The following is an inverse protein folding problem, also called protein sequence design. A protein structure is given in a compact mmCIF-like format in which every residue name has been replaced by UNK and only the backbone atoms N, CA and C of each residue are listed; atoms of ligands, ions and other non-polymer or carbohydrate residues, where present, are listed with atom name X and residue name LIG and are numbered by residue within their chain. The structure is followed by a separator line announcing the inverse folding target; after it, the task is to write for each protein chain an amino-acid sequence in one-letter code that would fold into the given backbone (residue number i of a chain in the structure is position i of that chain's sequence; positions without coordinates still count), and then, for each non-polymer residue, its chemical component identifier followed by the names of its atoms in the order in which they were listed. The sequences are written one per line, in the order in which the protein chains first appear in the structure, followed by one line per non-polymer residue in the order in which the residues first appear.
data_IF_764468113280
#
_entry.id   IF_764468113280
#
_cell.length_a   1.000
_cell.length_b   1.000
_cell.length_c   1.000
_cell.angle_alpha   90.00
_cell.angle_beta   90.00
_cell.angle_gamma   90.00
#
_symmetry.space_group_name_H-M   'P 1'
#
loop_
_entity.id
_entity.type
_entity.pdbx_description
1 polymer ?
#
# COMPACT_ATOMS: atom_id res chain seq x y z
N UNK A 1 39.60 -56.15 26.78
CA UNK A 1 39.42 -55.50 25.27
C UNK A 1 37.91 -54.16 25.71
N UNK A 2 38.37 -53.40 26.14
CA UNK A 2 37.68 -52.08 26.70
C UNK A 2 37.12 -51.33 25.37
N UNK A 3 35.86 -51.48 24.67
CA UNK A 3 35.32 -50.69 24.04
C UNK A 3 34.75 -49.59 24.83
N UNK A 4 35.47 -48.54 24.26
CA UNK A 4 34.94 -47.28 23.84
C UNK A 4 33.64 -46.81 23.26
N UNK A 5 32.63 -46.21 23.83
CA UNK A 5 31.46 -45.68 23.05
C UNK A 5 31.35 -43.85 23.39
N UNK A 6 31.86 -43.56 22.36
CA UNK A 6 31.85 -42.30 21.64
C UNK A 6 30.42 -41.69 21.40
N UNK A 7 29.71 -41.06 22.79
CA UNK A 7 28.55 -40.40 22.46
C UNK A 7 28.53 -39.13 21.70
N UNK A 8 28.15 -38.60 20.61
CA UNK A 8 28.65 -37.95 19.85
C UNK A 8 27.17 -36.68 20.09
N UNK A 9 27.13 -35.81 20.95
CA UNK A 9 26.11 -34.87 21.36
C UNK A 9 25.73 -34.30 20.06
N UNK A 10 25.48 -33.80 19.28
CA UNK A 10 24.43 -33.44 18.08
C UNK A 10 24.20 -32.29 18.81
N UNK A 11 24.91 -30.86 19.39
CA UNK A 11 24.15 -29.90 19.62
C UNK A 11 23.01 -29.15 18.22
N UNK A 12 22.23 -28.96 18.40
CA UNK A 12 20.82 -28.53 17.97
C UNK A 12 21.20 -27.07 18.03
N UNK A 13 21.99 -26.05 17.34
CA UNK A 13 21.73 -24.71 17.27
C UNK A 13 20.79 -24.35 17.18
N UNK A 14 19.86 -24.11 18.04
CA UNK A 14 18.47 -23.55 17.26
C UNK A 14 18.86 -21.83 17.36
N UNK A 15 19.02 -20.93 16.23
CA UNK A 15 19.23 -20.09 15.98
C UNK A 15 18.07 -19.09 15.85
N UNK A 16 18.05 -18.74 17.32
CA UNK A 16 16.95 -17.38 17.53
C UNK A 16 16.73 -16.05 16.35
N UNK A 17 16.51 -16.26 15.83
CA UNK A 17 16.09 -15.28 14.82
C UNK A 17 15.76 -14.08 15.57
N UNK A 18 16.46 -12.91 15.74
CA UNK A 18 16.15 -12.16 15.92
C UNK A 18 15.36 -11.27 15.77
N UNK A 19 13.95 -10.84 16.44
CA UNK A 19 12.85 -10.38 15.87
C UNK A 19 13.11 -8.71 15.69
N UNK A 20 14.33 -8.25 16.67
CA UNK A 20 14.81 -6.36 16.49
C UNK A 20 14.74 -6.10 14.28
N UNK A 21 15.55 -7.37 13.79
CA UNK A 21 15.86 -7.14 12.60
C UNK A 21 14.70 -7.10 11.31
N UNK A 22 13.63 -7.42 12.05
CA UNK A 22 12.31 -7.56 10.99
C UNK A 22 11.49 -6.13 10.69
N UNK A 23 11.96 -4.98 11.54
CA UNK A 23 11.82 -3.89 11.73
C UNK A 23 11.73 -3.33 11.05
N UNK A 24 12.93 -3.56 9.62
CA UNK A 24 13.43 -2.56 8.92
C UNK A 24 13.83 -3.07 7.10
N UNK A 25 12.95 -4.21 7.09
CA UNK A 25 13.13 -4.29 5.19
C UNK A 25 12.66 -2.96 4.74
N UNK A 26 13.61 -2.20 4.67
CA UNK A 26 13.35 -1.12 3.95
C UNK A 26 14.56 -1.52 2.80
N UNK A 27 13.36 -1.86 1.81
CA UNK A 27 13.93 -3.03 0.60
C UNK A 27 15.07 -1.41 -0.13
N UNK A 28 15.88 -1.78 -0.47
CA UNK A 28 16.87 -0.74 -1.28
C UNK A 28 16.00 -0.16 -2.25
N UNK A 29 15.61 0.98 -2.28
CA UNK A 29 15.28 1.92 -3.43
C UNK A 29 15.92 1.88 -4.60
N UNK A 30 15.59 1.52 -5.55
CA UNK A 30 15.83 1.69 -7.54
C UNK A 30 15.21 2.54 -8.19
N UNK A 31 15.34 2.84 -8.94
CA UNK A 31 14.50 3.52 -10.38
C UNK A 31 13.54 2.76 -10.70
N UNK A 32 12.90 1.49 -10.27
CA UNK A 32 11.62 0.53 -9.66
C UNK A 32 10.98 0.70 -9.05
N UNK A 33 11.39 0.98 -8.35
CA UNK A 33 10.46 0.93 -6.93
C UNK A 33 10.21 2.09 -6.83
N UNK A 34 10.75 3.20 -7.49
CA UNK A 34 10.92 4.96 -7.34
C UNK A 34 9.65 5.21 -8.20
N UNK A 35 9.24 4.17 -10.04
CA UNK A 35 8.60 4.21 -10.81
C UNK A 35 7.13 3.81 -10.07
N UNK A 36 7.41 2.97 -9.48
CA UNK A 36 5.95 2.08 -8.54
C UNK A 36 5.27 2.96 -7.79
N UNK A 37 6.17 3.44 -7.19
CA UNK A 37 5.71 4.47 -5.96
C UNK A 37 5.54 5.74 -6.54
N UNK A 38 5.90 6.24 -7.65
CA UNK A 38 5.25 7.51 -8.47
C UNK A 38 4.03 7.03 -9.12
N UNK A 39 3.70 5.67 -9.31
CA UNK A 39 2.27 5.06 -10.18
C UNK A 39 1.39 5.58 -9.27
N UNK A 40 1.19 4.92 -7.62
CA UNK A 40 0.83 5.25 -6.64
C UNK A 40 0.30 6.57 -6.27
N UNK A 41 1.29 7.61 -6.23
CA UNK A 41 1.25 8.96 -5.74
C UNK A 41 0.28 9.45 -6.96
N UNK A 42 1.01 9.62 -7.99
CA UNK A 42 -0.10 9.81 -9.13
C UNK A 42 -1.43 9.77 -9.03
N UNK A 43 -1.99 8.38 -8.60
CA UNK A 43 -3.13 8.17 -8.92
C UNK A 43 -3.67 8.37 -7.65
N UNK A 44 -3.18 8.52 -5.92
CA UNK A 44 -3.59 9.33 -4.68
C UNK A 44 -3.77 10.76 -5.53
N UNK A 45 -3.29 11.56 -6.13
CA UNK A 45 -2.96 12.73 -6.57
C UNK A 45 -4.63 12.82 -7.24
N UNK A 46 -4.78 12.12 -8.66
CA UNK A 46 -6.08 12.22 -8.96
C UNK A 46 -7.55 12.23 -8.18
N UNK A 47 -7.51 10.96 -7.02
CA UNK A 47 -8.67 11.21 -6.53
C UNK A 47 -8.39 12.36 -5.58
N UNK A 48 -7.52 12.90 -4.81
CA UNK A 48 -7.36 14.77 -4.31
C UNK A 48 -8.41 15.27 -5.10
N UNK A 49 -7.45 15.40 -6.38
CA UNK A 49 -7.75 16.38 -7.60
C UNK A 49 -9.16 16.38 -8.68
N UNK A 50 -9.84 15.07 -8.08
CA UNK A 50 -11.18 14.62 -9.08
C UNK A 50 -10.05 14.52 -10.65
N UNK A 51 -9.33 13.92 -10.92
CA UNK A 51 -8.71 13.60 -12.20
C UNK A 51 -8.66 12.75 -13.04
N UNK A 52 -10.05 12.41 -13.43
CA UNK A 52 -10.05 10.93 -13.52
C UNK A 52 -9.42 10.39 -14.91
N UNK A 53 -9.22 11.17 -16.01
CA UNK A 53 -8.38 10.88 -16.66
C UNK A 53 -7.60 10.83 -16.46
N UNK A 54 -6.60 11.02 -15.27
CA UNK A 54 -5.34 10.95 -14.47
C UNK A 54 -5.02 9.66 -14.07
N UNK A 55 -6.25 9.35 -13.53
CA UNK A 55 -6.66 8.43 -12.55
C UNK A 55 -6.77 7.03 -13.82
N UNK A 56 -7.73 7.02 -14.63
CA UNK A 56 -7.61 6.16 -15.49
C UNK A 56 -5.81 6.00 -16.29
N UNK A 57 -5.06 6.71 -16.51
CA UNK A 57 -4.04 6.92 -16.89
C UNK A 57 -3.10 5.91 -16.42
N UNK A 58 -3.45 5.44 -14.58
CA UNK A 58 -2.72 4.88 -13.82
C UNK A 58 -3.64 3.40 -12.95
N UNK A 59 -4.58 3.31 -13.51
CA UNK A 59 -4.99 2.53 -13.03
C UNK A 59 -5.84 1.29 -14.33
N UNK A 60 -5.65 0.12 -14.00
CA UNK A 60 -6.85 -0.89 -15.40
C UNK A 60 -8.16 -0.70 -14.93
N UNK A 61 -8.89 -0.46 -15.47
CA UNK A 61 -10.07 -0.01 -15.62
C UNK A 61 -10.97 -1.27 -14.87
N UNK A 62 -10.90 -2.33 -15.41
CA UNK A 62 -11.79 -3.65 -14.72
C UNK A 62 -10.86 -4.14 -13.62
N UNK A 63 -10.22 -3.66 -12.88
CA UNK A 63 -9.47 -4.18 -11.61
C UNK A 63 -10.32 -3.54 -10.56
N UNK A 64 -9.95 -3.96 -9.39
CA UNK A 64 -11.05 -3.71 -7.84
C UNK A 64 -9.93 -2.81 -6.89
N UNK A 65 -11.24 -2.13 -6.53
CA UNK A 65 -10.96 -1.68 -5.12
C UNK A 65 -11.61 -2.21 -3.75
N UNK A 66 -11.54 -2.14 -3.08
CA UNK A 66 -11.56 -3.51 -1.70
C UNK A 66 -11.71 -2.26 -0.78
N UNK A 67 -12.94 -2.22 0.09
CA UNK A 67 -12.89 -1.45 1.47
C UNK A 67 -13.45 -2.07 2.31
N UNK A 68 -12.04 -2.04 3.34
CA UNK A 68 -12.03 -3.02 4.74
C UNK A 68 -12.63 -1.83 5.58
N UNK A 69 -13.76 -1.81 6.32
CA UNK A 69 -14.18 -1.46 7.23
C UNK A 69 -14.26 -2.40 8.99
N UNK A 70 -14.97 -2.40 10.15
CA UNK A 70 -15.23 -3.23 11.37
C UNK A 70 -16.75 -3.81 11.15
N UNK A 71 -17.71 -2.65 9.94
CA UNK A 71 -18.71 -3.28 9.34
C UNK A 71 -18.54 -4.67 8.17
N UNK A 72 -17.96 -4.16 7.92
CA UNK A 72 -17.64 -5.51 6.79
C UNK A 72 -16.71 -4.73 5.45
N UNK A 73 -16.78 -5.63 4.14
CA UNK A 73 -15.62 -5.93 3.25
C UNK A 73 -16.60 -5.28 1.69
N UNK A 74 -16.18 -3.74 1.16
CA UNK A 74 -17.03 -3.54 0.42
C UNK A 74 -15.96 -3.63 -1.04
N UNK A 75 -16.75 -3.98 -2.31
CA UNK A 75 -15.54 -4.00 -3.29
C UNK A 75 -16.31 -3.26 -4.85
N UNK A 76 -15.72 -2.71 -5.38
CA UNK A 76 -16.17 -2.06 -7.10
C UNK A 76 -14.92 -2.16 -7.81
N UNK A 77 -15.38 -2.21 -8.78
CA UNK A 77 -13.96 -1.97 -10.14
C UNK A 77 -13.89 -0.58 -10.25
N UNK A 78 -12.59 -0.40 -10.43
CA UNK A 78 -11.84 0.94 -10.39
C UNK A 78 -12.46 1.54 -11.12
N UNK A 79 -13.05 1.70 -12.48
CA UNK A 79 -14.21 2.34 -13.07
C UNK A 79 -15.35 3.16 -12.06
N UNK A 80 -15.60 2.48 -11.20
CA UNK A 80 -17.25 2.78 -10.66
C UNK A 80 -16.64 3.32 -9.56
N UNK A 81 -15.73 2.76 -9.14
CA UNK A 81 -14.88 3.97 -7.75
C UNK A 81 -14.41 5.13 -8.36
N UNK A 82 -13.52 5.70 -9.50
CA UNK A 82 -13.29 6.83 -10.28
C UNK A 82 -14.25 7.56 -10.49
N UNK A 83 -15.87 7.04 -11.47
CA UNK A 83 -16.25 7.46 -11.64
C UNK A 83 -17.59 8.56 -10.31
N UNK A 84 -17.83 7.35 -9.24
CA UNK A 84 -18.45 7.88 -8.20
C UNK A 84 -17.60 9.25 -7.17
N UNK A 85 -16.75 8.86 -7.33
CA UNK A 85 -15.21 10.00 -6.83
C UNK A 85 -15.45 11.34 -7.69
N UNK A 86 -15.35 11.11 -8.93
CA UNK A 86 -15.53 12.69 -9.88
C UNK A 86 -17.14 13.10 -9.79
N UNK A 87 -18.13 12.59 -9.61
CA UNK A 87 -19.49 13.00 -9.19
C UNK A 87 -20.04 14.13 -8.00
N UNK A 88 -18.71 14.02 -7.26
CA UNK A 88 -19.01 14.55 -5.71
C UNK A 88 -18.03 15.96 -5.47
N UNK A 89 -19.49 16.86 -5.04
CA UNK A 89 -19.02 18.20 -4.56
C UNK A 89 -18.27 18.24 -3.26
N UNK A 90 -17.31 17.14 -2.95
CA UNK A 90 -16.35 16.91 -1.81
C UNK A 90 -15.36 16.84 -2.03
N UNK A 91 -14.60 17.91 -1.84
CA UNK A 91 -12.96 17.84 -1.42
C UNK A 91 -12.57 16.42 -1.10
N UNK A 92 -11.84 15.71 -1.61
CA UNK A 92 -10.88 14.74 -1.12
C UNK A 92 -9.51 14.96 -1.15
N UNK A 93 -8.97 14.59 0.10
CA UNK A 93 -7.34 14.48 -0.07
C UNK A 93 -6.77 13.49 0.79
N UNK A 94 -5.71 12.90 -0.57
CA UNK A 94 -5.05 11.85 0.21
C UNK A 94 -3.72 12.02 0.72
N UNK A 95 -2.60 11.53 1.70
CA UNK A 95 -1.58 11.00 1.92
C UNK A 95 -1.08 10.14 2.36
N UNK A 96 -0.27 9.77 1.44
CA UNK A 96 0.43 8.05 2.02
C UNK A 96 1.98 8.49 2.73
N UNK A 97 2.76 7.60 3.35
CA UNK A 97 3.74 7.58 3.97
C UNK A 97 3.99 6.60 4.42
N UNK A 98 6.11 6.13 3.96
CA UNK A 98 6.59 5.28 4.52
C UNK A 98 6.24 3.77 3.48
N UNK A 99 6.15 3.79 2.16
CA UNK A 99 5.73 2.73 1.38
C UNK A 99 6.79 1.81 1.59
N UNK A 100 6.23 0.35 1.53
CA UNK A 100 7.21 -0.81 1.08
C UNK A 100 6.63 -1.10 -0.15
N UNK A 101 7.52 -1.31 -0.96
CA UNK A 101 7.51 -1.79 -2.69
C UNK A 101 8.12 -3.59 -2.63
N UNK A 102 7.15 -4.25 -3.34
CA UNK A 102 7.98 -5.30 -3.78
C UNK A 102 8.38 -5.90 -5.27
N UNK A 103 8.93 -6.26 -6.07
CA UNK A 103 8.27 -6.35 -7.19
C UNK A 103 9.46 -7.47 -7.87
N UNK A 104 9.13 -7.99 -8.96
CA UNK A 104 9.50 -9.29 -9.36
C UNK A 104 9.02 -9.39 -11.11
N UNK A 105 10.00 -9.27 -11.93
CA UNK A 105 9.59 -8.97 -13.09
C UNK A 105 8.61 -7.72 -13.48
N UNK A 106 6.96 -7.98 -13.98
CA UNK A 106 6.26 -7.10 -14.34
C UNK A 106 5.14 -7.04 -13.44
N UNK A 107 5.20 -7.63 -12.08
CA UNK A 107 4.17 -7.99 -10.85
C UNK A 107 4.72 -6.67 -9.73
N UNK A 108 4.35 -6.27 -8.67
CA UNK A 108 4.81 -5.30 -7.62
C UNK A 108 3.65 -5.50 -7.23
N UNK A 109 3.92 -5.04 -5.74
CA UNK A 109 2.94 -4.49 -4.65
C UNK A 109 3.45 -3.54 -4.06
N UNK A 110 2.90 -2.21 -3.32
CA UNK A 110 3.12 -1.32 -3.03
C UNK A 110 2.41 -1.57 -1.71
N UNK A 111 2.71 -1.47 -0.43
CA UNK A 111 2.43 -1.13 1.00
C UNK A 111 2.39 0.15 1.22
N UNK A 112 1.05 0.79 1.74
CA UNK A 112 1.79 2.08 2.80
C UNK A 112 0.44 2.06 3.72
N UNK A 113 0.95 3.07 4.61
CA UNK A 113 0.13 4.03 5.32
C UNK A 113 -0.67 5.28 4.68
N UNK A 114 -1.76 5.41 4.84
CA UNK A 114 -1.85 6.57 4.74
C UNK A 114 -3.23 7.60 5.11
N UNK A 115 -3.62 8.83 5.44
CA UNK A 115 -4.61 9.58 5.95
C UNK A 115 -5.46 9.98 4.81
N UNK A 116 -6.73 10.01 5.53
CA UNK A 116 -7.87 10.49 4.49
C UNK A 116 -8.35 12.07 4.66
N UNK A 117 -8.73 12.87 4.34
CA UNK A 117 -9.24 14.14 4.26
C UNK A 117 -10.72 14.35 3.45
N UNK A 118 -11.78 14.81 3.80
CA UNK A 118 -13.13 15.82 3.41
C UNK A 118 -13.16 17.01 3.47
N UNK A 119 -12.89 17.79 2.68
CA UNK A 119 -13.51 19.14 2.82
C UNK A 119 -12.50 20.00 3.76
N UNK A 120 -10.92 19.31 3.57
CA UNK A 120 -10.23 20.03 4.58
C UNK A 120 -10.31 19.68 6.06
N UNK A 121 -10.85 18.90 6.67
CA UNK A 121 -11.19 17.96 7.55
C UNK A 121 -10.51 16.48 7.69
N UNK A 122 -9.81 15.94 8.63
CA UNK A 122 -9.27 14.48 8.96
C UNK A 122 -10.72 13.92 8.92
N UNK A 123 -10.96 12.87 8.26
CA UNK A 123 -11.77 11.81 8.14
C UNK A 123 -11.39 10.60 8.61
N UNK A 124 -10.45 9.57 8.70
CA UNK A 124 -9.97 8.52 8.91
C UNK A 124 -8.90 8.20 7.98
N UNK A 125 -7.84 6.91 8.62
CA UNK A 125 -6.39 6.85 8.28
C UNK A 125 -6.50 5.23 8.11
N UNK A 126 -5.71 4.33 7.51
CA UNK A 126 -5.21 3.28 7.41
C UNK A 126 -4.35 2.56 6.72
N UNK A 127 -4.44 1.83 6.44
CA UNK A 127 -3.29 1.07 5.18
C UNK A 127 -3.90 0.58 4.07
N UNK A 128 -3.12 0.64 3.31
CA UNK A 128 -3.47 0.67 1.39
C UNK A 128 -2.76 -0.27 0.97
N UNK A 129 -2.55 -1.70 0.21
CA UNK A 129 -2.14 -2.65 -0.37
C UNK A 129 -2.72 -2.61 -1.98
N UNK A 130 -1.27 -2.46 -3.23
CA UNK A 130 -1.59 -2.08 -4.38
C UNK A 130 -1.15 -3.09 -4.76
N UNK A 131 -1.53 -3.49 -5.60
CA UNK A 131 -0.99 -4.75 -7.25
C UNK A 131 -0.86 -3.99 -8.17
N UNK A 132 0.42 -3.84 -8.61
CA UNK A 132 0.58 -2.97 -9.71
C UNK A 132 1.09 -4.07 -11.16
N UNK A 133 0.95 -4.04 -12.56
CA UNK A 133 1.35 -5.04 -13.36
C UNK A 133 2.28 -3.87 -14.53
N UNK A 134 3.19 -4.33 -14.69
CA UNK A 134 3.48 -3.77 -15.92
C UNK A 134 3.40 -4.22 -17.14
N UNK A 135 2.76 -3.42 -17.72
CA UNK A 135 2.00 -3.57 -19.65
C UNK A 135 2.66 -2.41 -20.37
N UNK A 136 2.94 -2.54 -21.55
CA UNK A 136 3.79 -1.81 -22.53
C UNK A 136 4.56 -0.84 -21.61
N UNK A 137 5.29 -1.38 -21.16
CA UNK A 137 6.59 -0.82 -20.54
C UNK A 137 6.08 0.40 -19.64
N UNK A 138 5.05 0.43 -19.08
CA UNK A 138 4.05 1.40 -18.01
C UNK A 138 3.62 0.45 -16.70
N UNK A 139 3.92 0.81 -15.72
CA UNK A 139 3.49 0.65 -14.12
C UNK A 139 2.28 0.76 -14.25
N UNK A 140 0.34 0.01 -14.21
CA UNK A 140 -0.51 0.45 -13.87
C UNK A 140 -0.78 -0.52 -12.72
N UNK A 141 -1.83 0.06 -11.76
CA UNK A 141 -2.33 -0.26 -10.85
C UNK A 141 -3.82 -1.38 -11.11
N UNK A 142 -3.41 -2.96 -10.75
CA UNK A 142 -4.71 -3.51 -11.13
C UNK A 142 -5.76 -3.57 -10.14
N UNK A 143 -5.49 -3.85 -8.88
CA UNK A 143 -6.11 -4.14 -7.94
C UNK A 143 -5.77 -3.29 -6.57
N UNK A 144 -6.29 -2.97 -5.88
CA UNK A 144 -5.93 -2.17 -4.31
C UNK A 144 -6.83 -2.32 -3.23
N UNK A 145 -6.33 -2.56 -1.97
CA UNK A 145 -7.33 -2.51 -1.01
C UNK A 145 -6.75 -1.51 0.20
N UNK A 146 -7.84 -1.25 0.93
CA UNK A 146 -7.78 0.25 2.17
C UNK A 146 -8.50 -0.14 3.11
N UNK A 147 -7.78 -0.14 4.56
CA UNK A 147 -8.75 -0.32 5.66
C UNK A 147 -9.16 1.28 5.73
N UNK A 148 -10.53 1.26 6.52
CA UNK A 148 -10.87 3.05 6.72
C UNK A 148 -11.41 2.40 8.31
N UNK A 149 -10.69 2.33 9.17
CA UNK A 149 -11.02 1.64 10.60
C UNK A 149 -10.65 2.78 12.02
N UNK A 150 -9.94 3.56 11.30
CA UNK A 150 -9.01 4.39 12.55
C UNK A 150 -9.26 5.62 12.21
N UNK A 151 -10.45 6.04 13.19
CA UNK A 151 -11.22 7.61 12.76
C UNK A 151 -10.81 8.66 13.80
N UNK A 152 -9.77 7.89 15.01
CA UNK A 152 -9.89 8.74 16.22
C UNK A 152 -8.24 8.83 16.23
N UNK A 153 -7.62 8.78 16.64
CA UNK A 153 -6.07 8.33 17.11
C UNK A 153 -4.92 8.47 15.72
N UNK A 154 -5.45 8.83 14.10
CA UNK A 154 -4.15 8.67 13.21
C UNK A 154 -3.09 9.46 13.98
N UNK A 155 -1.74 8.94 13.92
CA UNK A 155 -0.62 9.41 13.96
C UNK A 155 0.06 9.86 12.84
N UNK A 156 -0.44 10.53 12.12
CA UNK A 156 0.04 11.05 10.50
C UNK A 156 1.69 11.63 10.49
N UNK A 157 2.23 11.27 10.15
CA UNK A 157 3.93 11.93 10.54
C UNK A 157 3.81 13.33 9.42
N UNK A 158 2.85 13.41 8.73
CA UNK A 158 3.20 14.00 7.14
C UNK A 158 2.08 16.00 8.53
N UNK A 159 2.03 15.92 10.08
CA UNK A 159 1.28 16.95 9.98
C UNK A 159 -0.20 17.49 9.84
N UNK A 160 -0.41 18.19 10.58
CA UNK A 160 -1.78 18.90 9.71
C UNK A 160 -1.87 19.13 7.96
N UNK A 161 -2.94 19.69 7.28
CA UNK A 161 -3.17 19.85 5.61
C UNK A 161 -2.71 21.43 5.97
N UNK A 162 -1.70 21.91 5.66
CA UNK A 162 -1.74 23.39 5.11
C UNK A 162 -2.61 23.68 3.87
N UNK A 163 -3.35 24.29 4.26
CA UNK A 163 -4.64 25.04 3.61
C UNK A 163 -4.01 26.48 2.53
#
# INVERSE_FOLDING_TARGET
MKKIFILCFLLCACETVDRSTMNSVRLKSDATTDSIEHVVKEMLIAISTNDIEKARYHVFEDGRVFRIRKDGIGFRSNTDFFKQTADQSTDYFERMWDPIIMYRGDLAIAWTTYDFHLNGKFSHCGAESFTLTRFNNRWMVVDWAYTANETENCNSPLGPIEK
#
